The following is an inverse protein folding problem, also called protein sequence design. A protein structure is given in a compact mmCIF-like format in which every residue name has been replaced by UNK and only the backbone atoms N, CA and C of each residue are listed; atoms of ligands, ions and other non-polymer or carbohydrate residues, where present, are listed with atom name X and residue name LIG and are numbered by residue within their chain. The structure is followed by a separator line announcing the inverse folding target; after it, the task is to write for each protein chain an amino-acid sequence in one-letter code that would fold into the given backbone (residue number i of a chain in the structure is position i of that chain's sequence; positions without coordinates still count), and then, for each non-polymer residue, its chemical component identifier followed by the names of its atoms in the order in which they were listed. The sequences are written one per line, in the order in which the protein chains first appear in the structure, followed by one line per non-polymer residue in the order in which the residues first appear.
data_IF_658199553342
#
_entry.id   IF_658199553342
#
_cell.length_a   1.000
_cell.length_b   1.000
_cell.length_c   1.000
_cell.angle_alpha   90.00
_cell.angle_beta   90.00
_cell.angle_gamma   90.00
#
_symmetry.space_group_name_H-M   'P 1'
#
loop_
_entity.id
_entity.type
_entity.pdbx_description
1 polymer ?
#
# COMPACT_ATOMS: atom_id res chain seq x y z
N UNK A 1 -9.92 6.55 10.49
CA UNK A 1 -8.85 6.02 10.78
C UNK A 1 -9.05 4.80 10.25
N UNK A 2 -9.06 3.84 9.55
CA UNK A 2 -9.65 2.28 9.26
C UNK A 2 -8.85 1.24 8.83
N UNK A 3 -8.25 0.79 9.91
CA UNK A 3 -7.27 -0.26 9.50
C UNK A 3 -7.64 -1.37 8.47
N UNK A 4 -7.03 -1.34 7.40
CA UNK A 4 -7.16 -2.11 5.94
C UNK A 4 -6.12 -3.21 6.08
N UNK A 5 -7.14 -4.86 5.84
CA UNK A 5 -6.30 -5.79 5.69
C UNK A 5 -5.97 -6.05 4.01
N UNK A 6 -4.42 -6.42 3.67
CA UNK A 6 -4.72 -7.08 2.35
C UNK A 6 -3.84 -8.49 2.60
N UNK A 7 -5.65 -9.43 2.43
CA UNK A 7 -5.42 -10.95 3.60
C UNK A 7 -5.04 -11.71 1.91
N UNK A 8 -3.54 -11.53 2.22
CA UNK A 8 -2.97 -12.90 1.58
C UNK A 8 -3.56 -14.54 1.84
N UNK A 9 -4.22 -15.32 1.82
CA UNK A 9 -4.70 -16.31 1.74
C UNK A 9 -4.29 -17.04 4.09
N UNK A 10 -4.82 -16.65 4.82
CA UNK A 10 -4.38 -16.66 5.70
C UNK A 10 -3.84 -17.83 6.54
N UNK A 11 -2.52 -18.74 6.35
CA UNK A 11 -2.54 -19.85 7.20
C UNK A 11 -2.33 -18.98 8.40
N UNK A 12 -2.89 -19.29 9.35
CA UNK A 12 -2.87 -19.73 10.86
C UNK A 12 -1.24 -20.13 11.31
N UNK A 13 -0.54 -19.47 12.32
CA UNK A 13 0.36 -20.35 12.52
C UNK A 13 0.05 -21.63 13.38
N UNK A 14 0.76 -22.83 12.64
CA UNK A 14 0.34 -24.09 13.13
C UNK A 14 1.37 -24.48 14.00
N UNK A 15 0.76 -25.07 14.98
CA UNK A 15 2.12 -25.81 16.39
C UNK A 15 2.18 -27.52 15.60
N UNK A 16 3.01 -27.84 15.84
CA UNK A 16 3.53 -29.69 15.26
C UNK A 16 4.94 -30.01 16.23
N UNK A 17 4.55 -31.45 16.21
CA UNK A 17 5.31 -31.59 17.24
C UNK A 17 6.14 -32.83 16.18
N UNK A 18 7.16 -33.20 16.34
CA UNK A 18 7.84 -34.44 15.73
C UNK A 18 8.74 -35.20 16.45
N UNK A 19 8.88 -36.35 16.42
CA UNK A 19 9.88 -37.61 17.49
C UNK A 19 10.79 -37.81 16.21
N UNK A 20 12.21 -37.84 17.35
CA UNK A 20 13.58 -37.43 16.08
C UNK A 20 14.24 -38.86 16.91
N UNK A 21 15.32 -39.16 15.95
CA UNK A 21 15.74 -40.30 16.35
C UNK A 21 17.42 -40.04 16.64
N UNK A 22 18.01 -40.02 17.99
CA UNK A 22 19.37 -39.64 18.58
C UNK A 22 20.40 -39.63 17.43
N UNK A 23 20.74 -38.74 16.77
CA UNK A 23 22.06 -38.75 16.20
C UNK A 23 23.25 -38.77 17.76
N UNK A 24 24.33 -38.78 17.75
CA UNK A 24 25.59 -38.25 18.60
C UNK A 24 25.88 -37.26 18.97
N UNK A 25 25.13 -36.14 18.01
CA UNK A 25 25.38 -35.01 17.96
C UNK A 25 24.46 -33.52 18.07
N UNK A 26 23.26 -34.19 18.88
CA UNK A 26 22.04 -33.84 19.62
C UNK A 26 20.63 -34.33 18.29
N UNK A 27 19.23 -33.47 18.72
CA UNK A 27 18.19 -33.28 18.41
C UNK A 27 18.29 -32.25 17.37
N UNK A 28 17.82 -33.22 15.81
CA UNK A 28 17.36 -32.14 15.06
C UNK A 28 16.53 -32.42 14.22
N UNK A 29 15.75 -32.07 13.59
CA UNK A 29 14.31 -32.10 12.61
C UNK A 29 15.22 -32.37 10.88
N UNK A 30 14.91 -33.61 10.53
CA UNK A 30 15.43 -33.44 8.98
C UNK A 30 15.02 -32.23 8.11
N UNK A 31 15.29 -31.81 6.81
CA UNK A 31 14.66 -30.79 6.32
C UNK A 31 13.80 -31.42 5.12
N UNK A 32 13.90 -32.62 4.80
CA UNK A 32 12.78 -33.52 4.14
C UNK A 32 11.38 -33.79 5.33
N UNK A 33 11.93 -34.38 6.64
CA UNK A 33 10.61 -34.16 7.59
C UNK A 33 9.86 -33.34 7.82
N UNK A 34 10.56 -31.99 7.85
CA UNK A 34 10.21 -30.63 8.32
C UNK A 34 9.17 -30.44 7.31
N UNK A 35 9.98 -30.43 6.13
CA UNK A 35 9.22 -30.04 4.88
C UNK A 35 7.88 -30.97 4.59
N UNK A 36 7.69 -32.17 4.65
CA UNK A 36 6.50 -32.68 4.76
C UNK A 36 5.87 -32.90 6.12
N UNK A 37 5.86 -32.52 7.02
CA UNK A 37 5.50 -32.34 8.46
C UNK A 37 4.58 -30.54 8.74
N UNK A 38 5.47 -30.13 8.06
CA UNK A 38 4.85 -28.58 7.67
C UNK A 38 3.66 -28.60 6.43
N UNK A 39 3.64 -29.45 5.28
CA UNK A 39 2.85 -29.24 4.10
C UNK A 39 1.96 -30.01 4.74
N UNK A 40 1.83 -31.37 5.98
CA UNK A 40 0.46 -32.37 6.39
C UNK A 40 -0.34 -30.83 7.07
N UNK A 41 0.19 -30.32 7.71
CA UNK A 41 -0.23 -29.01 9.24
C UNK A 41 -0.84 -27.89 8.09
N UNK A 42 -0.62 -27.10 7.16
CA UNK A 42 -1.02 -26.58 5.88
C UNK A 42 -2.09 -27.14 5.30
N UNK A 43 -2.05 -28.18 5.05
CA UNK A 43 -3.45 -28.96 4.54
C UNK A 43 -4.38 -29.28 5.60
N UNK A 44 -3.90 -29.42 6.74
CA UNK A 44 -5.12 -29.72 7.93
C UNK A 44 -6.02 -28.16 7.93
N UNK A 45 -5.12 -26.74 8.00
CA UNK A 45 -5.87 -25.76 7.39
C UNK A 45 -6.48 -25.41 6.83
N UNK A 46 -6.29 -26.40 5.51
CA UNK A 46 -6.78 -26.19 3.80
C UNK A 46 -6.54 -25.32 2.88
N UNK A 47 -4.78 -25.53 3.43
CA UNK A 47 -3.63 -24.59 2.23
C UNK A 47 -3.29 -25.65 1.64
N UNK A 48 -3.59 -25.50 0.30
CA UNK A 48 -3.34 -26.23 -0.91
C UNK A 48 -1.23 -25.96 -0.87
N UNK A 49 -0.25 -26.56 -0.31
CA UNK A 49 1.09 -25.77 -0.19
C UNK A 49 1.60 -26.78 -0.65
N UNK A 50 2.03 -26.39 -2.45
CA UNK A 50 3.20 -27.46 -3.35
C UNK A 50 4.32 -27.11 -2.74
N UNK A 51 5.19 -28.28 -3.24
CA UNK A 51 6.46 -27.81 -3.44
C UNK A 51 7.25 -27.64 -2.03
N UNK A 52 6.97 -27.85 -1.40
CA UNK A 52 7.45 -27.31 0.03
C UNK A 52 9.12 -27.56 -0.21
N UNK A 53 9.91 -26.48 0.13
CA UNK A 53 11.02 -26.65 0.47
C UNK A 53 11.81 -26.38 1.75
N UNK A 54 12.58 -27.04 2.69
CA UNK A 54 13.64 -26.09 3.56
C UNK A 54 14.74 -26.13 3.21
N UNK A 55 15.79 -25.45 3.36
CA UNK A 55 16.91 -25.21 2.94
C UNK A 55 17.94 -25.76 3.92
N UNK A 56 17.43 -26.24 4.95
CA UNK A 56 18.44 -26.84 6.17
C UNK A 56 17.61 -27.55 7.43
N UNK A 57 18.32 -27.95 7.98
CA UNK A 57 17.71 -28.75 9.13
C UNK A 57 17.31 -28.14 10.34
N UNK A 58 16.72 -28.23 10.92
CA UNK A 58 15.69 -27.61 12.30
C UNK A 58 16.40 -27.84 13.14
N UNK A 59 17.76 -27.09 13.67
CA UNK A 59 18.00 -27.55 15.51
C UNK A 59 16.98 -27.53 16.02
N UNK A 60 16.65 -28.90 17.06
CA UNK A 60 16.20 -28.96 18.77
C UNK A 60 16.20 -28.27 19.46
N UNK A 61 16.53 -26.93 18.82
CA UNK A 61 16.50 -26.13 20.28
C UNK A 61 16.37 -25.06 20.13
N UNK A 62 15.47 -24.40 21.76
CA UNK A 62 14.27 -23.56 21.91
C UNK A 62 14.61 -22.13 21.05
N UNK A 63 13.89 -21.57 20.21
CA UNK A 63 14.01 -20.28 19.23
C UNK A 63 14.76 -20.69 18.12
N UNK A 64 15.41 -21.90 17.93
CA UNK A 64 16.26 -21.64 16.21
C UNK A 64 15.18 -21.96 15.31
N UNK A 65 15.43 -21.50 14.17
CA UNK A 65 14.42 -20.96 13.56
C UNK A 65 15.17 -21.30 11.52
N UNK A 66 14.23 -22.37 11.05
CA UNK A 66 14.36 -22.07 9.33
C UNK A 66 13.62 -21.56 8.35
N UNK A 67 13.56 -20.62 7.47
CA UNK A 67 12.54 -20.33 6.26
C UNK A 67 12.59 -21.03 5.42
N UNK A 68 11.23 -22.01 5.65
CA UNK A 68 10.84 -22.69 4.45
C UNK A 68 9.79 -21.85 3.48
N UNK A 69 9.93 -22.54 2.49
CA UNK A 69 9.20 -22.00 1.53
C UNK A 69 8.12 -23.25 0.27
N UNK A 70 7.07 -22.56 0.12
CA UNK A 70 6.15 -23.42 -0.63
C UNK A 70 5.37 -22.45 -1.44
N UNK A 71 5.18 -22.90 -2.55
CA UNK A 71 4.03 -22.44 -3.58
C UNK A 71 2.50 -22.66 -3.65
N UNK A 72 2.02 -21.34 -3.89
CA UNK A 72 0.61 -21.51 -3.67
C UNK A 72 -0.20 -22.69 -4.88
N UNK A 73 -1.50 -22.79 -5.40
CA UNK A 73 -1.81 -23.42 -5.88
C UNK A 73 -1.78 -22.40 -7.49
N UNK A 74 -1.79 -20.92 -7.39
CA UNK A 74 -1.67 -20.08 -8.21
C UNK A 74 -0.21 -19.75 -8.80
N UNK A 75 0.71 -20.67 -8.15
CA UNK A 75 2.30 -20.52 -8.61
C UNK A 75 2.97 -19.17 -7.83
N UNK A 76 2.49 -19.10 -6.89
CA UNK A 76 3.01 -17.67 -5.90
C UNK A 76 4.19 -18.51 -4.77
N UNK A 77 4.86 -18.30 -4.60
CA UNK A 77 5.52 -18.35 -3.36
C UNK A 77 5.84 -17.92 -2.18
N UNK A 78 5.46 -18.47 -1.22
CA UNK A 78 5.13 -17.76 0.62
C UNK A 78 6.14 -19.01 1.00
N UNK A 79 7.13 -17.90 1.84
CA UNK A 79 8.01 -17.94 3.29
C UNK A 79 7.62 -18.32 4.25
N UNK A 80 7.82 -19.07 5.02
CA UNK A 80 7.24 -19.62 6.24
C UNK A 80 8.38 -19.74 6.99
N UNK A 81 8.04 -19.15 8.50
CA UNK A 81 9.42 -19.22 9.47
C UNK A 81 9.04 -20.29 10.37
N UNK A 82 9.68 -21.64 10.42
CA UNK A 82 9.40 -22.41 11.41
C UNK A 82 10.02 -22.33 12.90
N UNK A 83 9.71 -22.02 13.90
CA UNK A 83 10.46 -21.78 14.64
C UNK A 83 10.20 -22.91 15.99
N UNK A 84 11.04 -23.62 16.54
CA UNK A 84 11.17 -24.24 18.31
C UNK A 84 10.60 -23.71 18.86
N UNK A 85 9.75 -23.87 19.61
CA UNK A 85 9.32 -23.82 20.56
C UNK A 85 9.43 -24.24 22.19
N UNK A 86 9.91 -25.94 22.17
CA UNK A 86 10.14 -26.52 23.23
C UNK A 86 10.65 -27.73 22.80
N UNK A 87 11.43 -28.21 23.69
CA UNK A 87 12.44 -29.57 23.40
C UNK A 87 11.39 -30.71 24.07
N UNK A 88 11.06 -31.85 24.44
CA UNK A 88 10.77 -32.89 25.11
C UNK A 88 11.55 -33.55 24.86
N UNK A 89 12.77 -34.07 25.71
CA UNK A 89 13.06 -35.55 25.03
C UNK A 89 13.81 -35.27 24.03
N UNK A 90 13.47 -36.39 23.44
CA UNK A 90 13.70 -36.44 21.65
C UNK A 90 12.29 -35.69 21.01
N UNK A 91 11.74 -34.93 21.31
CA UNK A 91 10.16 -34.22 20.56
C UNK A 91 10.95 -33.01 20.78
N UNK A 92 10.36 -32.50 19.12
CA UNK A 92 10.75 -30.57 19.01
C UNK A 92 9.60 -30.45 18.57
N UNK A 93 9.07 -29.44 19.72
CA UNK A 93 7.46 -28.62 18.74
C UNK A 93 8.19 -27.39 18.91
N UNK A 94 7.49 -27.02 17.61
CA UNK A 94 7.63 -25.86 16.73
C UNK A 94 6.32 -25.39 16.22
N UNK A 95 6.44 -24.34 15.78
CA UNK A 95 5.39 -23.27 15.20
C UNK A 95 5.60 -22.75 13.82
N UNK A 96 4.77 -23.35 12.87
CA UNK A 96 5.35 -22.68 11.58
C UNK A 96 4.27 -21.76 11.10
N UNK A 97 4.77 -20.42 10.94
CA UNK A 97 3.97 -19.05 10.68
C UNK A 97 4.38 -18.59 9.17
N UNK A 98 3.65 -18.22 8.43
CA UNK A 98 3.76 -17.35 7.26
C UNK A 98 4.75 -16.24 7.62
N UNK A 99 5.31 -15.93 6.46
CA UNK A 99 6.27 -14.57 6.47
C UNK A 99 5.34 -13.56 5.68
N UNK A 100 4.98 -12.32 6.39
CA UNK A 100 4.78 -11.27 5.24
C UNK A 100 5.94 -10.79 4.26
N UNK A 101 5.65 -10.50 2.97
CA UNK A 101 6.10 -10.41 1.75
C UNK A 101 6.41 -8.56 1.68
N UNK A 102 6.84 -8.08 1.03
CA UNK A 102 6.65 -6.61 0.17
C UNK A 102 5.64 -6.44 -0.46
N UNK A 103 4.68 -5.88 -0.19
CA UNK A 103 3.92 -5.40 -1.25
C UNK A 103 4.41 -4.44 -2.45
N UNK A 104 4.53 -5.21 -3.64
CA UNK A 104 5.06 -4.58 -4.43
C UNK A 104 4.02 -3.23 -5.20
N UNK A 105 4.67 -2.82 -6.34
CA UNK A 105 4.28 -1.45 -6.60
C UNK A 105 2.38 -1.98 -7.25
N UNK A 106 2.19 -2.52 -7.97
CA UNK A 106 1.69 -2.89 -9.03
C UNK A 106 0.05 -3.82 -8.04
N UNK A 107 0.65 -4.73 -7.09
CA UNK A 107 -0.24 -5.33 -6.11
C UNK A 107 -0.76 -3.93 -5.22
N UNK A 108 -0.36 -3.22 -4.55
CA UNK A 108 -0.24 -1.60 -4.17
C UNK A 108 -1.16 -0.94 -4.49
N UNK A 109 -0.26 -0.43 -5.73
CA UNK A 109 -1.57 0.10 -6.54
C UNK A 109 -2.80 -0.60 -6.70
N UNK A 110 -3.60 -1.69 -7.19
CA UNK A 110 -4.02 -2.29 -7.51
C UNK A 110 -5.51 -2.22 -5.74
N UNK A 111 -5.07 -2.50 -4.95
CA UNK A 111 -5.11 -2.57 -3.37
C UNK A 111 -5.56 -1.01 -2.78
N UNK A 112 -4.68 0.37 -2.94
CA UNK A 112 -5.02 1.81 -2.81
C UNK A 112 -6.48 2.05 -3.75
N UNK A 113 -6.08 1.48 -5.22
CA UNK A 113 -7.42 2.43 -5.91
C UNK A 113 -8.62 1.37 -5.83
N UNK A 114 -8.42 0.33 -5.20
CA UNK A 114 -9.94 0.18 -4.57
C UNK A 114 -10.72 0.35 -3.40
N UNK A 115 -9.50 0.68 -2.28
CA UNK A 115 -9.85 1.34 -1.40
C UNK A 115 -10.36 2.57 -1.20
N UNK A 116 -9.77 3.21 -2.23
CA UNK A 116 -10.17 4.62 -2.58
C UNK A 116 -11.45 4.89 -3.36
N UNK A 117 -11.80 3.57 -4.07
CA UNK A 117 -12.93 3.60 -4.58
C UNK A 117 -14.30 3.57 -3.78
N UNK A 118 -14.03 2.64 -2.39
CA UNK A 118 -14.94 2.49 -2.06
C UNK A 118 -15.36 3.89 -0.79
N UNK A 119 -14.50 4.72 -0.81
CA UNK A 119 -14.79 6.12 -0.48
C UNK A 119 -15.13 6.99 -1.25
N UNK A 120 -15.66 6.77 -2.30
CA UNK A 120 -16.04 7.35 -3.76
C UNK A 120 -14.94 8.26 -4.08
N UNK A 121 -14.05 8.01 -4.09
CA UNK A 121 -12.25 8.95 -4.37
C UNK A 121 -12.06 8.10 -6.05
N UNK A 122 -12.52 8.14 -6.94
CA UNK A 122 -12.68 7.98 -8.53
C UNK A 122 -11.18 8.47 -8.88
N UNK A 123 -10.24 7.41 -9.07
CA UNK A 123 -8.53 7.37 -9.30
C UNK A 123 -8.55 6.89 -10.46
N UNK A 124 -7.96 7.73 -11.62
CA UNK A 124 -7.18 6.95 -12.60
C UNK A 124 -5.49 6.70 -12.77
N UNK A 125 -4.77 5.55 -13.09
CA UNK A 125 -3.54 6.27 -13.06
C UNK A 125 -2.51 6.28 -11.77
N UNK A 126 -3.36 5.34 -11.17
CA UNK A 126 -2.20 5.48 -9.74
C UNK A 126 -1.06 4.48 -9.47
N UNK A 127 0.02 5.23 -9.31
CA UNK A 127 1.20 4.53 -9.36
C UNK A 127 1.84 4.70 -8.17
N UNK A 128 2.70 3.75 -7.28
CA UNK A 128 3.39 3.69 -6.65
C UNK A 128 4.92 3.57 -6.67
N UNK A 129 6.08 4.55 -6.59
CA UNK A 129 7.29 4.58 -6.62
C UNK A 129 8.35 3.28 -6.34
N UNK A 130 7.77 2.70 -5.29
CA UNK A 130 8.53 1.66 -4.56
C UNK A 130 7.43 0.44 -4.07
N UNK A 131 8.04 -1.08 -3.77
CA UNK A 131 7.63 -1.48 -2.48
C UNK A 131 7.16 -1.70 -1.62
N UNK A 132 6.30 -2.05 -0.86
CA UNK A 132 5.98 -1.18 0.68
C UNK A 132 6.67 -2.56 1.24
N UNK A 133 7.72 -1.92 2.23
CA UNK A 133 8.07 -3.46 3.14
C UNK A 133 6.98 -3.61 3.90
N UNK A 134 6.93 -4.81 4.39
CA UNK A 134 5.70 -5.46 5.34
C UNK A 134 6.34 -5.26 7.01
N UNK A 135 6.62 -4.19 7.58
CA UNK A 135 7.23 -3.10 8.60
C UNK A 135 6.50 -1.92 9.09
N UNK A 136 6.34 -2.39 10.41
CA UNK A 136 5.01 -0.75 10.94
C UNK A 136 6.18 0.16 10.83
N UNK A 137 5.07 1.25 10.78
CA UNK A 137 5.43 2.36 10.37
C UNK A 137 6.33 2.79 9.35
N UNK A 138 6.33 1.47 8.53
CA UNK A 138 7.22 1.92 7.21
C UNK A 138 5.97 2.61 6.30
N UNK A 139 6.69 3.40 5.54
CA UNK A 139 5.18 4.50 4.77
C UNK A 139 5.82 4.45 2.95
N UNK A 140 5.32 4.67 2.21
CA UNK A 140 5.39 4.84 0.69
C UNK A 140 4.06 5.85 0.40
N UNK A 141 4.68 7.06 -0.41
CA UNK A 141 3.63 8.00 -1.04
C UNK A 141 3.21 7.62 -2.53
N UNK A 142 2.28 6.54 -2.67
CA UNK A 142 1.53 6.72 -4.41
C UNK A 142 1.46 8.00 -4.79
N UNK A 143 1.48 7.85 -5.92
CA UNK A 143 0.69 9.05 -7.04
C UNK A 143 -0.42 8.80 -7.91
N UNK A 144 -1.36 9.49 -7.94
CA UNK A 144 -2.90 9.49 -8.76
C UNK A 144 -3.36 10.88 -9.53
N UNK A 145 -4.11 11.00 -10.38
CA UNK A 145 -4.77 12.34 -10.67
C UNK A 145 -6.32 11.65 -10.42
N UNK A 146 -6.92 13.07 -9.61
CA UNK A 146 -8.31 12.68 -9.66
C UNK A 146 -9.10 14.15 -9.86
N UNK A 147 -10.63 14.55 -10.32
CA UNK A 147 -10.93 15.83 -10.84
C UNK A 147 -9.99 16.35 -11.58
N UNK A 148 -8.91 16.07 -11.75
CA UNK A 148 -8.11 16.96 -12.92
C UNK A 148 -6.57 17.64 -11.94
N UNK A 149 -6.79 17.19 -10.55
CA UNK A 149 -5.56 17.38 -9.99
C UNK A 149 -4.89 16.16 -9.53
N UNK A 150 -3.49 16.87 -9.39
CA UNK A 150 -2.50 15.21 -8.66
C UNK A 150 -2.43 15.48 -7.20
N UNK A 151 -2.90 13.83 -6.63
CA UNK A 151 -3.07 13.27 -5.29
C UNK A 151 -1.75 12.59 -5.13
N UNK A 152 -1.50 12.91 -3.91
CA UNK A 152 -0.28 11.44 -3.29
C UNK A 152 -1.43 10.44 -2.37
N UNK A 153 -0.98 9.65 -2.48
CA UNK A 153 -1.74 8.70 -1.27
C UNK A 153 -0.94 7.96 -0.40
N UNK A 154 -0.74 8.79 0.55
CA UNK A 154 0.88 7.92 1.77
C UNK A 154 0.35 7.04 2.50
N UNK A 155 0.39 5.77 1.76
CA UNK A 155 0.00 4.03 2.40
C UNK A 155 1.23 4.20 3.78
N UNK A 156 0.82 3.83 4.73
CA UNK A 156 1.40 3.32 5.75
C UNK A 156 1.26 2.00 6.73
N UNK A 157 1.91 1.27 6.63
CA UNK A 157 1.55 -0.13 7.41
C UNK A 157 1.50 -0.09 9.02
N UNK A 158 0.54 -0.42 9.30
CA UNK A 158 -0.01 -0.24 10.62
C UNK A 158 0.07 -1.47 11.43
N UNK A 159 -0.30 -2.63 10.89
CA UNK A 159 0.69 -3.72 11.61
C UNK A 159 1.04 -4.75 10.81
N UNK A 160 1.61 -5.64 11.21
CA UNK A 160 1.97 -7.18 10.58
C UNK A 160 2.11 -7.92 11.60
N UNK A 161 1.33 -9.37 11.03
CA UNK A 161 0.35 -9.99 11.50
C UNK A 161 0.48 -11.70 10.70
N UNK A 162 1.61 -12.40 10.72
CA UNK A 162 2.28 -13.39 9.96
C UNK A 162 2.09 -12.77 9.13
N UNK A 163 1.65 -13.25 7.80
CA UNK A 163 1.76 -12.97 6.06
C UNK A 163 0.64 -11.59 6.27
N UNK A 164 -0.11 -11.30 6.85
CA UNK A 164 -0.83 -10.16 6.85
C UNK A 164 -0.47 -8.99 6.86
N UNK A 165 -0.44 -8.48 6.03
CA UNK A 165 -0.20 -6.95 6.08
C UNK A 165 -1.24 -6.17 6.31
N UNK A 166 -1.68 -5.06 7.15
CA UNK A 166 -2.12 -4.19 7.44
C UNK A 166 -1.89 -2.17 7.03
N UNK A 167 -2.41 -1.45 6.46
CA UNK A 167 -2.29 -0.51 6.13
C UNK A 167 -2.95 0.52 5.89
N UNK A 168 -2.62 2.01 6.69
CA UNK A 168 -3.61 2.90 6.08
C UNK A 168 -3.48 3.94 5.18
N UNK A 169 -4.26 4.60 4.56
CA UNK A 169 -4.11 5.30 3.55
C UNK A 169 -4.45 6.98 3.48
N UNK A 170 -3.43 7.92 3.49
CA UNK A 170 -3.66 8.99 3.98
C UNK A 170 -3.78 9.70 2.55
N UNK A 171 -4.53 10.92 1.77
CA UNK A 171 -4.33 11.43 1.21
C UNK A 171 -4.01 13.03 1.52
N UNK A 172 -3.02 13.55 0.41
CA UNK A 172 -2.44 14.00 0.38
C UNK A 172 -2.62 15.33 -0.74
N UNK A 173 -2.85 16.17 -0.60
CA UNK A 173 -3.06 17.71 -1.27
C UNK A 173 -2.03 17.85 -2.36
N UNK A 174 -1.46 18.51 -3.15
CA UNK A 174 -0.57 18.50 -4.09
C UNK A 174 -0.92 20.25 -4.80
N UNK A 175 0.11 21.05 -4.91
CA UNK A 175 -0.03 22.07 -5.53
C UNK A 175 -0.97 22.09 -6.84
N UNK A 176 -2.32 22.64 -6.46
CA UNK A 176 -2.97 23.20 -8.63
C UNK A 176 -1.94 24.00 -9.18
N UNK A 177 -1.43 22.87 -10.30
CA UNK A 177 -0.58 23.63 -11.52
C UNK A 177 -1.15 24.96 -12.08
N UNK A 178 -0.11 25.69 -12.46
CA UNK A 178 -0.60 26.81 -13.20
C UNK A 178 -1.26 26.67 -14.29
N UNK A 179 -0.96 25.40 -15.11
CA UNK A 179 -1.32 25.39 -16.39
C UNK A 179 -2.90 24.75 -16.21
N UNK A 180 -3.18 23.98 -15.22
CA UNK A 180 -4.79 23.42 -14.74
C UNK A 180 -5.24 24.95 -14.32
N UNK A 181 -4.79 25.62 -13.63
CA UNK A 181 -5.91 26.66 -12.80
C UNK A 181 -6.45 27.72 -14.55
N UNK A 182 -5.27 27.84 -15.19
CA UNK A 182 -5.54 28.60 -16.21
C UNK A 182 -6.08 27.78 -17.05
N UNK A 183 -6.68 26.83 -17.48
CA UNK A 183 -7.39 25.96 -18.27
C UNK A 183 -9.16 25.86 -17.29
N UNK A 184 -9.16 26.14 -16.30
CA UNK A 184 -9.93 25.13 -15.78
C UNK A 184 -10.67 27.20 -15.13
N UNK A 185 -9.85 28.15 -15.28
CA UNK A 185 -10.45 29.72 -14.92
C UNK A 185 -10.89 30.24 -16.52
N UNK A 186 -10.05 29.33 -17.42
CA UNK A 186 -10.22 29.71 -18.57
C UNK A 186 -12.08 29.19 -18.82
N UNK A 187 -12.61 28.06 -18.32
CA UNK A 187 -13.62 27.19 -19.11
C UNK A 187 -14.29 28.08 -18.18
N UNK A 188 -14.22 28.23 -16.62
CA UNK A 188 -15.17 28.38 -15.86
C UNK A 188 -15.65 29.95 -16.12
N UNK A 189 -14.74 30.98 -16.63
CA UNK A 189 -15.23 32.42 -16.43
C UNK A 189 -15.95 32.37 -17.87
N UNK A 190 -15.14 31.85 -19.29
CA UNK A 190 -15.55 31.70 -20.24
C UNK A 190 -17.38 31.41 -20.40
N UNK A 191 -17.57 30.09 -19.34
CA UNK A 191 -19.14 30.18 -19.42
C UNK A 191 -19.86 30.68 -18.25
N UNK A 192 -19.10 31.48 -17.54
CA UNK A 192 -19.78 32.40 -16.59
C UNK A 192 -20.45 33.91 -17.24
N UNK A 193 -19.86 34.37 -18.60
CA UNK A 193 -19.74 35.63 -18.58
C UNK A 193 -20.35 35.31 -20.32
N UNK A 194 -19.89 33.88 -20.44
CA UNK A 194 -20.52 33.69 -22.06
C UNK A 194 -19.41 34.51 -23.02
N UNK A 195 -18.24 34.51 -22.84
CA UNK A 195 -17.95 35.20 -23.56
C UNK A 195 -16.39 34.47 -23.99
N UNK A 196 -15.61 34.46 -24.97
CA UNK A 196 -14.53 33.80 -25.79
C UNK A 196 -13.56 34.17 -24.83
N UNK A 197 -12.76 33.60 -24.30
CA UNK A 197 -11.44 33.86 -23.33
C UNK A 197 -10.17 33.87 -24.47
N UNK A 198 -9.30 34.63 -24.74
CA UNK A 198 -8.43 34.73 -25.41
C UNK A 198 -7.37 34.18 -24.81
N UNK A 199 -6.43 33.99 -23.70
CA UNK A 199 -6.13 33.60 -23.00
C UNK A 199 -6.30 33.57 -21.21
N UNK A 200 -5.27 32.94 -20.51
CA UNK A 200 -5.07 33.33 -19.11
C UNK A 200 -3.82 32.78 -18.62
N UNK A 201 -3.13 33.58 -18.01
CA UNK A 201 -1.95 33.17 -17.23
C UNK A 201 -1.87 33.85 -15.94
N UNK A 202 -1.36 32.72 -15.08
CA UNK A 202 -1.59 32.76 -13.57
C UNK A 202 -0.35 32.81 -13.31
N UNK A 203 0.31 33.13 -12.40
CA UNK A 203 1.65 33.88 -11.87
C UNK A 203 2.54 32.46 -11.15
N UNK A 204 1.63 31.80 -9.87
CA UNK A 204 2.17 30.85 -9.76
C UNK A 204 1.70 30.01 -9.56
N UNK A 205 1.77 28.48 -9.35
CA UNK A 205 0.88 27.06 -8.52
C UNK A 205 0.41 27.64 -7.81
N UNK A 206 -1.32 27.05 -7.81
CA UNK A 206 -2.10 27.25 -6.12
C UNK A 206 -1.56 26.20 -5.09
N UNK A 207 -1.04 26.88 -4.08
CA UNK A 207 0.10 25.58 -2.79
C UNK A 207 -1.85 25.47 -1.68
N UNK A 208 -1.22 24.16 -1.94
CA UNK A 208 -2.77 23.24 -1.22
C UNK A 208 -2.91 23.20 0.54
N UNK A 209 -3.45 24.83 0.60
CA UNK A 209 -3.41 25.29 1.91
C UNK A 209 -4.79 26.56 2.14
N UNK A 210 -5.55 25.85 2.98
CA UNK A 210 -7.16 27.09 3.02
C UNK A 210 -6.37 28.54 3.42
N UNK A 211 -6.35 29.83 2.60
CA UNK A 211 -6.49 30.80 2.44
C UNK A 211 -5.08 31.14 1.14
N UNK A 212 -4.55 29.98 0.76
CA UNK A 212 -3.53 30.28 0.10
C UNK A 212 -3.57 31.32 -1.12
N UNK A 213 -3.20 31.98 -2.00
CA UNK A 213 -3.51 32.47 -2.99
C UNK A 213 -2.54 32.70 -4.35
N UNK A 214 -3.38 32.45 -6.00
CA UNK A 214 -2.45 33.24 -6.97
C UNK A 214 -3.19 34.11 -7.50
N UNK A 215 -2.36 34.81 -8.24
CA UNK A 215 -3.02 36.01 -9.36
C UNK A 215 -2.81 35.16 -10.73
N UNK A 216 -4.44 35.28 -11.43
CA UNK A 216 -4.48 34.84 -12.51
C UNK A 216 -5.02 36.19 -13.68
N UNK A 217 -4.26 36.41 -14.27
CA UNK A 217 -4.65 37.44 -14.74
C UNK A 217 -5.49 36.59 -16.55
N UNK A 218 -6.97 37.28 -16.88
CA UNK A 218 -7.79 36.58 -17.86
C UNK A 218 -7.73 38.06 -19.13
N UNK A 219 -7.74 37.46 -20.56
CA UNK A 219 -7.96 38.36 -21.26
C UNK A 219 -8.97 38.09 -22.15
N UNK A 220 -9.87 38.87 -22.46
CA UNK A 220 -11.06 38.88 -23.40
C UNK A 220 -10.94 39.57 -24.20
N UNK A 221 -11.33 39.72 -25.54
CA UNK A 221 -11.75 40.60 -27.06
C UNK A 221 -12.15 42.08 -26.21
N UNK A 222 -10.86 42.96 -26.12
CA UNK A 222 -11.19 44.33 -25.64
C UNK A 222 -10.86 44.25 -24.13
N UNK A 223 -10.93 43.24 -23.72
CA UNK A 223 -10.40 43.74 -21.88
C UNK A 223 -9.76 42.30 -21.44
N UNK A 224 -9.19 43.01 -20.18
CA UNK A 224 -8.41 42.68 -19.51
C UNK A 224 -8.57 42.31 -17.67
N UNK A 225 -8.32 40.99 -17.21
CA UNK A 225 -8.75 41.35 -15.98
C UNK A 225 -7.96 40.34 -14.76
N UNK A 226 -8.29 41.03 -13.87
CA UNK A 226 -6.52 39.55 -12.81
C UNK A 226 -7.87 39.88 -11.55
N UNK A 227 -7.48 38.19 -11.57
CA UNK A 227 -8.38 37.76 -10.79
C UNK A 227 -7.27 36.94 -9.58
N UNK A 228 -8.10 37.53 -8.31
CA UNK A 228 -7.56 36.70 -6.80
C UNK A 228 -8.06 35.32 -6.37
N UNK A 229 -7.74 34.06 -7.05
CA UNK A 229 -7.81 32.47 -6.84
C UNK A 229 -7.08 32.18 -5.12
N UNK A 230 -8.21 32.14 -4.92
CA UNK A 230 -7.85 31.61 -3.00
C UNK A 230 -8.67 30.33 -2.94
N UNK A 231 -7.51 29.60 -2.41
CA UNK A 231 -8.25 27.95 -1.87
C UNK A 231 -9.15 28.12 -0.17
N UNK A 232 -9.83 27.67 -0.85
CA UNK A 232 -11.26 27.60 0.07
C UNK A 232 -11.36 26.33 0.61
N UNK A 233 -10.92 25.42 0.40
CA UNK A 233 -10.84 23.93 1.64
C UNK A 233 -9.84 23.26 0.97
N UNK A 234 -9.51 21.88 1.49
CA UNK A 234 -8.80 20.75 1.00
C UNK A 234 -9.51 19.53 1.14
N UNK A 235 -10.33 18.92 0.44
CA UNK A 235 -11.36 17.46 1.00
C UNK A 235 -10.83 16.35 0.09
N UNK A 236 -10.17 15.46 0.63
CA UNK A 236 -9.91 14.42 0.11
C UNK A 236 -8.64 14.33 -0.60
N UNK A 237 -7.86 14.80 -0.32
CA UNK A 237 -6.43 15.96 -1.63
C UNK A 237 -6.59 16.31 -2.26
N UNK A 238 -7.94 16.78 -2.94
CA UNK A 238 -8.74 17.67 -3.75
C UNK A 238 -8.44 19.23 -3.26
N UNK A 239 -8.01 20.40 -3.65
CA UNK A 239 -7.75 21.73 -3.37
C UNK A 239 -9.26 22.30 -4.21
N UNK A 240 -9.77 23.04 -3.54
CA UNK A 240 -11.54 23.76 -3.51
C UNK A 240 -10.37 25.15 -3.46
N UNK A 241 -11.28 25.91 -4.86
CA UNK A 241 -10.58 27.42 -4.52
C UNK A 241 -11.51 28.04 -5.23
N UNK A 242 -12.19 29.25 -4.78
CA UNK A 242 -12.64 30.31 -5.73
C UNK A 242 -11.87 31.16 -6.26
N UNK A 243 -12.55 32.36 -7.46
CA UNK A 243 -11.81 33.29 -7.79
C UNK A 243 -12.80 34.42 -8.13
N UNK A 244 -12.17 35.85 -7.71
CA UNK A 244 -13.02 37.21 -7.94
C UNK A 244 -11.82 38.06 -8.63
N UNK A 245 -12.88 38.97 -9.12
CA UNK A 245 -11.98 39.67 -9.71
C UNK A 245 -11.27 40.70 -8.84
N UNK A 246 -10.38 41.15 -9.39
CA UNK A 246 -9.34 42.52 -8.46
C UNK A 246 -10.11 44.01 -8.49
N UNK A 247 -10.53 44.66 -7.95
CA UNK A 247 -10.76 45.84 -8.20
C UNK A 247 -9.86 46.64 -8.40
#
# INVERSE_FOLDING_TARGET
MTSRLVRILAATGTAAAVVLGLSACGVTVAKNDLAQSVTAKLSEQQVDAKSMTCPEDLKGEKGASVTCQYTTADGQPVDVVVTVDTVDGSTVNYTAKPKARALVPAVLAKSVTSDLAKQNVQTSDLTCPSELAPQNGQSIECSFTTGGQPVGAKVTVTSVQDANVSYDVELVARPVSKDLLQKTLTEQIGQQAGVTIQSTTCTDDLQPQVGSRTTCTVVAPGEQVAFDVTVTAVDQGLVKFSWIPQT
#
